data_IF_359151120703
#
_entry.id   IF_359151120703
#
_cell.length_a   1.000
_cell.length_b   1.000
_cell.length_c   1.000
_cell.angle_alpha   90.00
_cell.angle_beta   90.00
_cell.angle_gamma   90.00
#
_symmetry.space_group_name_H-M   'P 1'
#
loop_
_entity.id
_entity.type
_entity.pdbx_description
1 polymer ?
#
# COMPACT_ATOMS: atom_id res chain seq x y z
N UNK A 1 5.92 -11.11 -6.80
CA UNK A 1 6.22 -9.75 -5.97
C UNK A 1 5.15 -9.56 -5.37
N UNK A 2 5.07 -8.85 -3.76
CA UNK A 2 3.60 -9.54 -3.14
C UNK A 2 3.52 -7.70 -2.85
N UNK A 3 2.18 -7.46 -2.82
CA UNK A 3 1.50 -6.16 -2.47
C UNK A 3 1.92 -5.32 -1.21
N UNK A 4 1.81 -6.37 -0.36
CA UNK A 4 2.74 -5.96 0.93
C UNK A 4 4.27 -5.78 0.63
N UNK A 5 5.08 -5.71 -0.19
CA UNK A 5 6.50 -5.78 -0.19
C UNK A 5 6.40 -4.21 -1.15
N UNK A 6 5.41 -3.99 -1.96
CA UNK A 6 5.57 -2.97 -2.54
C UNK A 6 4.59 -1.82 -1.84
N UNK A 7 3.98 -1.96 -0.98
CA UNK A 7 3.60 -0.72 -0.34
C UNK A 7 4.78 -0.33 1.36
N UNK A 8 5.06 -1.55 1.80
CA UNK A 8 6.82 -1.32 2.51
C UNK A 8 7.55 -0.34 1.88
N UNK A 9 8.06 -0.56 0.37
CA UNK A 9 9.27 0.25 -0.03
C UNK A 9 8.42 1.62 -0.54
N UNK A 10 7.31 1.45 -1.03
CA UNK A 10 6.58 3.12 -1.16
C UNK A 10 6.59 4.02 0.20
N UNK A 11 6.53 3.62 1.61
CA UNK A 11 6.37 4.07 3.05
C UNK A 11 7.13 3.94 3.39
N UNK A 12 8.71 3.26 3.31
CA UNK A 12 10.09 2.93 3.20
C UNK A 12 10.77 4.65 2.71
N UNK A 13 10.21 5.07 1.62
CA UNK A 13 10.55 6.07 0.51
C UNK A 13 10.33 7.10 1.38
N UNK A 14 9.23 7.94 2.01
CA UNK A 14 8.14 8.80 2.46
C UNK A 14 6.91 8.25 3.15
N UNK A 15 6.41 8.54 4.14
CA UNK A 15 5.24 8.70 4.72
C UNK A 15 4.24 8.96 4.25
N UNK A 16 3.05 8.40 3.51
CA UNK A 16 2.47 8.44 2.59
C UNK A 16 0.66 7.85 3.02
N UNK A 17 -0.43 9.30 2.88
CA UNK A 17 -1.61 8.69 3.66
C UNK A 17 -2.35 7.15 2.57
N UNK A 18 -3.35 6.32 2.93
CA UNK A 18 -3.37 5.40 1.70
C UNK A 18 -4.32 5.80 0.82
N UNK A 19 -4.24 7.02 0.54
CA UNK A 19 -5.30 7.50 -0.43
C UNK A 19 -3.96 7.90 -1.37
N UNK A 20 -2.99 8.50 -1.26
CA UNK A 20 -2.30 8.27 -1.81
C UNK A 20 -1.35 7.28 -2.44
N UNK A 21 -1.34 6.49 -1.77
CA UNK A 21 -0.93 4.82 -2.19
C UNK A 21 -1.93 4.10 -3.03
N UNK A 22 -2.74 4.36 -2.76
CA UNK A 22 -3.95 4.07 -3.87
C UNK A 22 -3.80 4.61 -5.48
N UNK A 23 -3.53 5.90 -5.02
CA UNK A 23 -3.41 6.66 -6.58
C UNK A 23 -2.02 6.07 -7.18
N UNK A 24 -0.70 5.82 -6.42
CA UNK A 24 0.34 5.56 -7.24
C UNK A 24 0.23 4.14 -7.68
N UNK A 25 -1.06 3.06 -6.91
CA UNK A 25 -1.01 2.24 -7.22
C UNK A 25 -1.66 1.97 -8.47
N UNK A 26 -3.03 2.78 -8.80
CA UNK A 26 -4.05 3.31 -9.63
C UNK A 26 -3.11 3.97 -10.92
N UNK A 27 -2.46 4.73 -10.80
CA UNK A 27 -1.74 5.42 -12.09
C UNK A 27 -0.40 4.29 -12.47
N UNK A 28 0.35 3.68 -11.29
CA UNK A 28 1.77 3.27 -12.18
C UNK A 28 1.89 1.79 -11.62
N UNK A 29 0.89 1.49 -10.85
CA UNK A 29 0.95 0.13 -11.04
C UNK A 29 -0.49 -0.72 -11.29
N UNK A 30 -1.25 -0.37 -11.84
CA UNK A 30 -2.70 -0.70 -12.37
C UNK A 30 -2.29 -1.36 -13.42
N UNK A 31 -2.02 -1.33 -14.76
CA UNK A 31 -1.30 -1.94 -15.69
C UNK A 31 -1.06 -3.44 -15.43
N UNK A 32 -0.40 -3.40 -14.16
CA UNK A 32 0.58 -4.90 -13.99
C UNK A 32 -0.17 -5.49 -12.74
N UNK A 33 -1.28 -4.90 -12.13
CA UNK A 33 -2.23 -5.70 -10.92
C UNK A 33 -3.06 -5.51 -10.85
N UNK A 34 -3.78 -6.40 -10.80
CA UNK A 34 -5.69 -6.16 -10.99
C UNK A 34 -5.78 -6.59 -9.08
N UNK A 35 -5.47 -5.32 -8.83
CA UNK A 35 -5.68 -5.44 -7.24
C UNK A 35 -6.85 -4.61 -7.19
N UNK A 36 -8.14 -5.12 -6.71
CA UNK A 36 -8.77 -4.32 -6.28
C UNK A 36 -8.70 -3.42 -4.69
N UNK A 37 -8.90 -1.97 -5.51
CA UNK A 37 -8.80 -0.71 -4.08
C UNK A 37 -8.63 -1.41 -2.74
N UNK A 38 -9.89 -2.37 -2.68
CA UNK A 38 -9.96 -2.85 -1.10
C UNK A 38 -9.17 -3.41 -1.04
N UNK A 39 -8.41 -3.99 -1.49
CA UNK A 39 -6.90 -5.10 -1.02
C UNK A 39 -6.28 -4.40 -0.52
N UNK A 40 -5.71 -3.07 -0.98
CA UNK A 40 -4.78 -2.48 -0.50
C UNK A 40 -4.78 -1.53 1.19
N UNK A 41 -6.39 -1.43 1.11
CA UNK A 41 -6.81 -0.68 2.42
C UNK A 41 -6.49 -2.40 3.25
N UNK A 42 -7.08 -3.24 3.20
CA UNK A 42 -6.73 -4.40 3.65
C UNK A 42 -5.49 -4.87 4.20
N UNK A 43 -4.39 -4.76 3.10
CA UNK A 43 -3.15 -5.25 3.54
C UNK A 43 -2.03 -3.97 4.34
N UNK A 44 -2.53 -2.79 4.01
CA UNK A 44 -2.88 -1.40 5.34
C UNK A 44 -3.17 -1.96 6.91
N UNK A 45 -3.79 -2.26 7.23
CA UNK A 45 -4.80 -3.13 8.13
C UNK A 45 -3.75 -4.03 8.72
N UNK A 46 -3.66 -5.14 8.00
CA UNK A 46 -3.26 -6.13 8.23
C UNK A 46 -0.93 -5.49 8.59
N UNK A 47 -0.42 -4.78 8.09
CA UNK A 47 0.63 -3.94 8.21
C UNK A 47 0.58 -3.32 9.64
N UNK A 48 -0.58 -2.85 9.94
CA UNK A 48 -0.85 -2.29 11.34
C UNK A 48 -1.01 -2.61 12.23
N UNK A 49 -1.77 -3.91 12.10
CA UNK A 49 -1.94 -4.76 13.92
C UNK A 49 -0.56 -5.65 13.36
N UNK A 50 0.57 -5.51 12.12
CA UNK A 50 1.79 -6.51 12.85
C UNK A 50 2.82 -5.05 12.95
N UNK A 51 2.30 -4.30 13.20
CA UNK A 51 3.05 -2.78 13.90
C UNK A 51 3.93 -2.92 12.61
N UNK A 52 4.22 -3.06 11.69
CA UNK A 52 4.96 -2.90 10.81
C UNK A 52 4.95 -1.09 10.11
N UNK A 53 3.49 -0.76 10.52
CA UNK A 53 3.65 0.69 9.90
C UNK A 53 2.67 1.49 11.19
N UNK A 54 2.52 2.67 11.13
CA UNK A 54 1.88 3.08 12.19
C UNK A 54 0.93 4.24 11.72
N UNK A 55 -0.20 4.46 11.55
CA UNK A 55 -1.29 5.66 10.97
C UNK A 55 -1.09 6.50 12.43
N UNK A 56 -0.64 7.88 11.70
CA UNK A 56 -0.40 9.34 12.42
C UNK A 56 -1.94 10.09 12.03
#
# INVERSE_FOLDING_TARGET
MSLRNALLGLLNYRPRTGYELKKIFEDSIGFYWTTKTSQIYNELNKLEEKRLIKSD
#
